data_IF_700292323999
#
_entry.id   IF_700292323999
#
_cell.length_a   1.000
_cell.length_b   1.000
_cell.length_c   1.000
_cell.angle_alpha   90.00
_cell.angle_beta   90.00
_cell.angle_gamma   90.00
#
_symmetry.space_group_name_H-M   'P 1'
#
loop_
_entity.id
_entity.type
_entity.pdbx_description
1 polymer ?
#
# COMPACT_ATOMS: atom_id res chain seq x y z
N UNK A 1 1.69 7.55 11.41
CA UNK A 1 0.41 7.64 11.71
C UNK A 1 0.08 7.60 13.42
N UNK A 2 -0.03 8.84 13.75
CA UNK A 2 -0.37 9.19 15.12
C UNK A 2 -1.12 7.96 15.51
N UNK A 3 -1.52 6.37 15.18
CA UNK A 3 -1.31 5.30 15.22
C UNK A 3 -1.06 3.92 15.88
N UNK A 4 -1.65 2.74 16.45
CA UNK A 4 -0.31 2.06 16.56
C UNK A 4 -0.33 1.10 15.53
N UNK A 5 1.13 0.39 15.29
CA UNK A 5 1.28 -0.18 14.42
C UNK A 5 -0.01 -1.26 13.82
N UNK A 6 -0.25 -1.55 14.72
CA UNK A 6 -1.65 -3.18 14.30
C UNK A 6 -2.44 -2.16 13.49
N UNK A 7 -2.64 -1.38 14.24
CA UNK A 7 -4.14 -0.37 13.70
C UNK A 7 -3.76 0.07 12.37
N UNK A 8 -2.69 0.82 12.17
CA UNK A 8 -2.56 1.44 10.47
C UNK A 8 -2.15 -0.02 10.03
N UNK A 9 -1.61 -1.31 9.97
CA UNK A 9 -1.52 -2.67 9.04
C UNK A 9 -3.06 -2.72 9.04
N UNK A 10 -3.85 -2.69 9.80
CA UNK A 10 -5.26 -3.19 9.35
C UNK A 10 -5.97 -1.99 8.70
N UNK A 11 -6.00 -1.24 9.02
CA UNK A 11 -6.04 0.10 7.41
C UNK A 11 -5.90 0.04 6.61
N UNK A 12 -4.46 0.06 6.22
CA UNK A 12 -3.55 -0.13 5.15
C UNK A 12 -3.83 -1.10 4.21
N UNK A 13 -3.92 -2.70 4.88
CA UNK A 13 -4.80 -3.62 3.89
C UNK A 13 -6.21 -3.42 3.40
N UNK A 14 -6.94 -3.11 4.16
CA UNK A 14 -8.55 -2.23 3.90
C UNK A 14 -8.56 -1.32 2.78
N UNK A 15 -7.54 -0.61 3.03
CA UNK A 15 -7.56 0.43 1.65
C UNK A 15 -6.67 -0.11 0.12
N UNK A 16 -6.07 -1.06 0.51
CA UNK A 16 -5.00 -1.46 -0.49
C UNK A 16 -6.15 -2.85 -1.29
N UNK A 17 -6.86 -3.56 -0.22
CA UNK A 17 -8.27 -3.82 -0.99
C UNK A 17 -9.68 -3.30 -1.05
N UNK A 18 -9.64 -1.99 -0.78
CA UNK A 18 -10.91 -0.83 -1.29
C UNK A 18 -9.98 -0.59 -2.78
N UNK A 19 -9.32 -0.22 -2.88
CA UNK A 19 -8.06 0.70 -4.09
C UNK A 19 -8.24 -0.68 -5.26
N UNK A 20 -9.21 -1.69 -5.10
CA UNK A 20 -9.03 -2.91 -6.10
C UNK A 20 -7.41 -3.68 -5.73
N UNK A 21 -6.83 -3.74 -5.01
CA UNK A 21 -5.22 -4.70 -5.17
C UNK A 21 -5.62 -5.67 -4.84
N UNK A 22 -4.74 -6.58 -5.39
CA UNK A 22 -5.18 -8.34 -4.84
C UNK A 22 -4.10 -8.75 -3.76
N UNK A 23 -4.44 -9.03 -2.97
CA UNK A 23 -3.88 -9.23 -1.50
C UNK A 23 -2.73 -10.24 -2.11
N UNK A 24 -1.73 -10.86 -1.58
CA UNK A 24 -0.78 -12.15 -2.29
C UNK A 24 -0.44 -12.18 -0.83
N UNK A 25 -0.31 -11.29 0.22
CA UNK A 25 -0.20 -11.90 1.27
C UNK A 25 0.12 -11.10 2.46
N UNK A 26 -0.59 -11.09 3.36
CA UNK A 26 -0.97 -10.71 4.37
C UNK A 26 -0.26 -11.22 6.25
N UNK A 27 1.13 -10.24 6.31
CA UNK A 27 1.87 -11.26 7.17
C UNK A 27 1.43 -10.40 8.23
N UNK A 28 0.69 -10.50 9.60
CA UNK A 28 0.34 -9.68 10.55
C UNK A 28 1.54 -9.72 11.24
N UNK A 29 2.71 -10.61 11.71
CA UNK A 29 3.59 -11.15 12.74
C UNK A 29 4.56 -9.96 11.86
N UNK A 30 4.93 -9.27 10.58
CA UNK A 30 6.09 -8.73 10.55
C UNK A 30 5.15 -7.41 10.08
N UNK A 31 4.13 -7.54 10.19
CA UNK A 31 3.42 -5.87 10.01
C UNK A 31 3.58 -5.62 8.40
N UNK A 32 3.67 -6.65 7.48
CA UNK A 32 3.84 -6.83 5.91
C UNK A 32 2.76 -6.70 5.14
N UNK A 33 2.20 -6.41 4.04
CA UNK A 33 1.28 -6.53 3.02
C UNK A 33 2.14 -6.56 1.47
N UNK A 34 2.05 -8.00 1.25
CA UNK A 34 2.22 -7.50 -0.22
C UNK A 34 0.99 -7.98 -1.17
N UNK A 35 0.81 -7.61 -2.35
CA UNK A 35 -0.32 -6.82 -3.54
C UNK A 35 0.15 -7.02 -4.80
N UNK A 36 -0.67 -6.97 -5.66
CA UNK A 36 -0.61 -6.80 -7.41
C UNK A 36 -1.81 -6.01 -7.17
N UNK A 37 -1.53 -4.33 -8.30
CA UNK A 37 -2.03 -3.67 -8.82
C UNK A 37 -2.26 -4.21 -10.35
N UNK A 38 -3.61 -3.85 -11.05
CA UNK A 38 -3.47 -3.95 -12.53
C UNK A 38 -3.38 -2.79 -13.07
N UNK A 39 -3.61 -2.13 -14.00
CA UNK A 39 -3.52 -1.32 -14.76
C UNK A 39 -4.72 -1.46 -15.67
N UNK A 40 -5.79 -0.25 -16.26
CA UNK A 40 -6.88 -0.52 -16.58
C UNK A 40 -6.43 -0.21 -17.78
N UNK A 41 -5.51 0.23 -18.69
CA UNK A 41 -5.47 0.52 -20.09
C UNK A 41 -4.57 -0.42 -20.70
N UNK A 42 -4.22 -1.00 -20.04
CA UNK A 42 -2.91 -2.26 -20.98
C UNK A 42 -2.90 -3.42 -19.88
N UNK A 43 -3.77 -3.80 -19.07
CA UNK A 43 -3.85 -5.10 -17.83
C UNK A 43 -2.25 -5.35 -17.54
N UNK A 44 -1.84 -4.49 -17.21
CA UNK A 44 -0.34 -4.41 -16.33
C UNK A 44 -0.14 -4.78 -15.11
N UNK A 45 0.59 -5.46 -14.48
CA UNK A 45 0.90 -5.66 -13.41
C UNK A 45 1.82 -5.10 -12.49
N UNK A 46 1.96 -4.55 -11.51
CA UNK A 46 2.59 -4.34 -10.27
C UNK A 46 2.36 -4.49 -8.99
N UNK A 47 3.71 -4.77 -8.44
CA UNK A 47 3.71 -5.39 -7.32
C UNK A 47 4.31 -4.43 -6.19
N UNK A 48 3.46 -4.72 -4.91
CA UNK A 48 3.51 -3.16 -3.84
C UNK A 48 3.30 -4.51 -2.92
N UNK A 49 4.43 -3.84 -2.00
CA UNK A 49 4.91 -3.67 -0.61
C UNK A 49 4.90 -2.66 0.03
N UNK A 50 3.76 -3.02 0.90
CA UNK A 50 3.96 -2.07 2.24
C UNK A 50 4.25 -2.75 3.58
N UNK A 51 4.74 -1.92 4.24
CA UNK A 51 5.40 -2.11 5.76
C UNK A 51 4.69 -1.33 6.72
N UNK A 52 4.76 -1.68 7.69
CA UNK A 52 4.22 -0.93 8.94
C UNK A 52 5.33 -1.26 10.66
N UNK A 53 6.20 -0.04 10.41
CA UNK A 53 7.05 -0.09 11.76
C UNK A 53 6.33 0.48 12.75
N UNK A 54 6.27 0.43 13.69
CA UNK A 54 6.31 1.03 15.20
C UNK A 54 6.86 2.13 15.38
N UNK A 55 6.68 3.11 15.81
CA UNK A 55 7.81 4.34 16.53
C UNK A 55 7.33 5.18 17.76
N UNK A 56 7.82 5.60 18.13
CA UNK A 56 7.58 6.31 19.74
C UNK A 56 6.40 7.09 19.46
N UNK A 57 6.19 7.94 18.41
CA UNK A 57 4.73 8.96 18.33
C UNK A 57 3.49 7.77 17.73
N UNK A 58 3.48 6.45 17.26
CA UNK A 58 2.70 5.93 16.66
C UNK A 58 3.22 4.99 15.48
N UNK A 59 2.93 5.01 14.69
CA UNK A 59 3.72 4.49 13.43
C UNK A 59 3.78 4.83 12.15
N UNK A 60 4.68 4.05 11.82
CA UNK A 60 5.57 4.36 10.06
C UNK A 60 5.18 3.52 8.72
N UNK A 61 4.64 4.00 7.71
CA UNK A 61 4.23 3.68 6.59
C UNK A 61 4.78 3.28 5.40
N UNK A 62 5.69 2.40 4.91
CA UNK A 62 6.36 2.78 4.12
C UNK A 62 5.80 2.12 2.96
N UNK A 63 5.87 2.26 1.75
CA UNK A 63 5.27 2.02 0.27
C UNK A 63 6.16 1.76 -0.78
N UNK A 64 5.94 0.68 -1.40
CA UNK A 64 7.11 0.46 -2.46
C UNK A 64 5.79 -0.14 -3.71
N UNK A 65 6.56 0.34 -4.63
CA UNK A 65 5.09 -0.53 -6.18
C UNK A 65 6.27 -0.12 -7.37
N UNK A 66 5.89 -1.23 -8.09
CA UNK A 66 7.35 -2.04 -9.05
C UNK A 66 6.18 -2.65 -10.43
N UNK A 67 6.62 -2.07 -11.56
CA UNK A 67 5.76 -2.75 -12.78
C UNK A 67 7.14 -3.99 -13.08
N UNK A 68 6.37 -5.17 -13.08
CA UNK A 68 6.62 -6.25 -13.32
C UNK A 68 6.91 -6.17 -15.25
N UNK A 69 6.70 -5.54 -15.99
CA UNK A 69 7.12 -5.15 -17.09
C UNK A 69 8.05 -3.88 -17.06
N UNK A 70 9.15 -4.35 -17.83
CA UNK A 70 10.03 -3.24 -17.88
C UNK A 70 9.94 -2.37 -19.58
N UNK A 71 10.31 -1.16 -19.12
CA UNK A 71 9.59 0.22 -19.97
C UNK A 71 9.30 1.15 -19.13
N UNK A 72 9.60 2.60 -18.85
CA UNK A 72 9.44 3.27 -18.01
C UNK A 72 7.65 3.41 -17.82
N UNK A 73 7.53 3.38 -16.32
CA UNK A 73 6.15 3.26 -15.82
C UNK A 73 5.57 4.61 -16.19
N UNK A 74 5.88 5.71 -16.82
CA UNK A 74 5.26 7.25 -16.84
C UNK A 74 4.77 7.73 -15.51
N UNK A 75 4.98 7.66 -14.31
CA UNK A 75 4.60 8.01 -13.03
C UNK A 75 3.36 7.28 -12.36
N UNK A 76 2.86 6.23 -13.12
CA UNK A 76 2.20 5.17 -12.77
C UNK A 76 2.25 4.83 -11.26
N UNK A 77 3.27 4.09 -11.02
CA UNK A 77 3.61 4.09 -9.28
C UNK A 77 3.68 4.85 -8.40
N UNK A 78 4.37 5.88 -8.96
CA UNK A 78 4.19 7.28 -7.95
C UNK A 78 2.73 7.88 -7.99
N UNK A 79 2.19 7.56 -8.66
CA UNK A 79 0.41 8.42 -8.63
C UNK A 79 -0.29 6.84 -7.72
N UNK A 80 0.07 5.85 -8.07
CA UNK A 80 -0.55 4.75 -7.25
C UNK A 80 -0.36 5.10 -5.64
N UNK A 81 1.29 5.27 -5.29
CA UNK A 81 1.62 5.69 -4.27
C UNK A 81 0.73 7.02 -3.43
N UNK A 82 0.81 7.53 -4.28
CA UNK A 82 0.16 9.06 -4.05
C UNK A 82 -1.42 9.13 -3.73
N UNK A 83 -2.22 7.85 -4.04
CA UNK A 83 -3.43 7.70 -3.90
C UNK A 83 -4.05 6.95 -3.01
N UNK A 84 -2.97 5.76 -2.56
CA UNK A 84 -3.06 5.06 -1.35
C UNK A 84 -2.36 6.15 -0.44
N UNK A 85 -1.34 7.16 -0.20
CA UNK A 85 -0.97 7.36 0.97
C UNK A 85 -2.46 8.29 1.23
N UNK A 86 -3.21 9.38 0.35
CA UNK A 86 -4.49 10.25 0.89
C UNK A 86 -5.54 9.14 1.49
N UNK A 87 -5.73 8.26 0.95
CA UNK A 87 -6.96 7.36 1.43
C UNK A 87 -6.36 7.11 2.73
N UNK A 88 -5.51 6.29 2.63
CA UNK A 88 -4.95 5.81 4.40
C UNK A 88 -4.98 6.78 5.14
N UNK A 89 -4.53 8.36 5.27
CA UNK A 89 -4.58 8.80 5.77
C UNK A 89 -6.04 9.50 6.20
N UNK A 90 -6.98 9.53 5.18
CA UNK A 90 -8.30 9.91 5.78
C UNK A 90 -8.89 8.73 6.39
N UNK A 91 -9.12 7.62 5.95
CA UNK A 91 -9.55 6.35 6.67
C UNK A 91 -8.58 6.10 8.38
N UNK A 92 -7.40 6.57 8.61
CA UNK A 92 -6.53 7.04 9.68
C UNK A 92 -7.28 8.29 10.57
N UNK A 93 -8.20 9.59 10.01
CA UNK A 93 -8.45 10.38 10.73
C UNK A 93 -10.10 9.97 10.82
N UNK A 94 -10.79 9.05 10.38
CA UNK A 94 -12.21 8.65 11.15
C UNK A 94 -12.28 7.88 11.98
#
# INVERSE_FOLDING_TARGET
LALPAAQAFQIAERVARAMGWRIVADVPAELRIEATATTLLFGFKDDIVIRVTPTDAGSRVDVRSLSRIGGGDFGTNANRIRAFIKKLRADAAG
#
